data_IF_396984264463
#
_entry.id   IF_396984264463
#
_cell.length_a   1.000
_cell.length_b   1.000
_cell.length_c   1.000
_cell.angle_alpha   90.00
_cell.angle_beta   90.00
_cell.angle_gamma   90.00
#
_symmetry.space_group_name_H-M   'P 1'
#
loop_
_entity.id
_entity.type
_entity.pdbx_description
1 polymer ?
#
# COMPACT_ATOMS: atom_id res chain seq x y z
N UNK A 1 -4.28 -20.35 16.85
CA UNK A 1 -4.27 -18.91 16.64
C UNK A 1 -3.87 -18.82 15.02
N UNK A 2 -4.75 -18.70 14.14
CA UNK A 2 -4.38 -18.96 12.70
C UNK A 2 -4.54 -17.45 12.65
N UNK A 3 -3.46 -16.51 12.90
CA UNK A 3 -3.39 -14.99 12.09
C UNK A 3 -3.54 -14.92 10.52
N UNK A 4 -5.07 -15.15 10.35
CA UNK A 4 -5.07 -14.77 9.21
C UNK A 4 -4.31 -13.15 8.74
N UNK A 5 -3.53 -13.27 7.93
CA UNK A 5 -2.60 -12.34 7.97
C UNK A 5 -3.59 -11.55 7.08
N UNK A 6 -4.31 -10.83 7.01
CA UNK A 6 -4.95 -9.53 6.39
C UNK A 6 -3.89 -8.87 5.84
N UNK A 7 -3.36 -9.41 4.34
CA UNK A 7 -2.49 -8.49 3.77
C UNK A 7 -3.03 -7.74 3.23
N UNK A 8 -4.07 -6.89 3.31
CA UNK A 8 -4.61 -5.60 2.52
C UNK A 8 -3.74 -4.99 4.02
N UNK A 9 -3.29 -4.85 5.48
CA UNK A 9 -3.09 -4.14 6.16
C UNK A 9 -1.39 -3.78 6.17
N UNK A 10 -0.91 -4.97 5.47
CA UNK A 10 0.66 -5.65 5.04
C UNK A 10 0.87 -4.02 4.18
N UNK A 11 -0.09 -4.09 2.64
CA UNK A 11 -0.07 -3.16 1.37
C UNK A 11 -0.20 -2.28 2.01
N UNK A 12 -0.92 -2.04 2.39
CA UNK A 12 -1.31 -0.19 3.21
C UNK A 12 -0.16 0.46 3.81
N UNK A 13 0.54 -0.71 4.73
CA UNK A 13 1.44 0.02 5.73
C UNK A 13 3.13 0.53 5.28
N UNK A 14 2.99 -0.51 3.74
CA UNK A 14 4.40 -0.38 3.31
C UNK A 14 4.03 0.51 2.08
N UNK A 15 3.20 0.83 1.32
CA UNK A 15 2.67 1.98 0.63
C UNK A 15 2.66 2.90 1.39
N UNK A 16 2.18 3.42 2.49
CA UNK A 16 2.19 4.36 3.26
C UNK A 16 3.69 5.17 3.51
N UNK A 17 4.50 4.00 4.29
CA UNK A 17 5.98 4.14 4.50
C UNK A 17 6.35 4.85 3.73
N UNK A 18 6.70 4.14 2.49
CA UNK A 18 7.45 4.61 1.61
C UNK A 18 6.92 5.75 0.46
N UNK A 19 5.69 6.30 0.95
CA UNK A 19 4.85 7.33 0.25
C UNK A 19 5.48 8.62 1.35
N UNK A 20 5.06 8.37 2.45
CA UNK A 20 5.39 9.36 3.34
C UNK A 20 7.35 10.03 3.23
N UNK A 21 8.16 8.57 3.22
CA UNK A 21 9.25 9.10 2.81
C UNK A 21 9.76 9.82 1.89
N UNK A 22 9.15 9.38 0.62
CA UNK A 22 9.15 9.99 -0.50
C UNK A 22 8.57 12.10 -0.93
N UNK A 23 7.17 11.90 0.31
CA UNK A 23 6.58 13.17 0.35
C UNK A 23 7.58 14.13 1.05
N UNK A 24 8.03 13.74 2.37
CA UNK A 24 9.31 14.32 3.32
C UNK A 24 10.26 14.77 2.78
N UNK A 25 10.76 13.61 1.53
CA UNK A 25 12.01 13.58 0.73
C UNK A 25 11.85 15.02 -0.23
N UNK A 26 10.56 15.22 -0.74
CA UNK A 26 9.98 16.19 -1.72
C UNK A 26 9.53 17.28 -0.91
N UNK A 27 9.60 17.32 0.27
CA UNK A 27 9.13 18.69 0.75
C UNK A 27 7.57 18.93 0.74
N UNK A 28 6.72 17.86 -0.14
CA UNK A 28 5.43 17.84 -0.43
C UNK A 28 4.36 16.34 -0.16
N UNK A 29 4.13 16.15 1.03
CA UNK A 29 3.51 15.45 1.78
C UNK A 29 2.19 14.74 1.04
N UNK A 30 1.59 15.58 0.08
CA UNK A 30 0.09 15.10 -0.01
C UNK A 30 0.85 14.92 -1.40
N UNK A 31 1.64 14.88 -2.36
CA UNK A 31 2.07 14.24 -3.37
C UNK A 31 2.46 12.58 -2.92
N UNK A 32 3.54 12.62 -1.74
CA UNK A 32 4.01 11.63 -0.88
C UNK A 32 2.83 10.38 -0.44
N UNK A 33 1.13 10.95 -0.26
CA UNK A 33 0.28 10.36 0.69
C UNK A 33 -0.46 9.99 -0.71
N UNK A 34 -0.37 10.35 -1.82
CA UNK A 34 -1.18 10.19 -3.05
C UNK A 34 -0.65 9.07 -3.54
N UNK A 35 0.56 9.46 -3.95
CA UNK A 35 1.92 8.00 -4.51
C UNK A 35 1.68 6.40 -3.65
N UNK A 36 1.84 7.12 -2.32
CA UNK A 36 1.82 5.87 -1.00
C UNK A 36 0.65 5.59 -0.93
N UNK A 37 -0.82 5.51 -0.92
CA UNK A 37 -2.09 5.01 -1.54
C UNK A 37 -2.51 4.75 -2.46
N UNK A 38 -2.02 4.68 -3.33
CA UNK A 38 -1.89 4.40 -4.74
C UNK A 38 -1.15 2.89 -4.85
N UNK A 39 0.06 2.89 -4.68
CA UNK A 39 1.19 1.48 -4.04
C UNK A 39 0.62 0.60 -3.17
N UNK A 40 0.30 1.05 -2.32
CA UNK A 40 -0.35 0.59 -0.87
C UNK A 40 -1.68 -0.53 -1.63
N UNK A 41 -2.36 0.49 -2.27
CA UNK A 41 -3.75 -0.30 -2.27
C UNK A 41 -3.16 -1.39 -3.38
N UNK A 42 -2.23 -1.31 -4.27
CA UNK A 42 -2.00 -2.16 -5.48
C UNK A 42 -1.21 -3.49 -4.59
N UNK A 43 -0.06 -3.27 -4.26
CA UNK A 43 0.42 -4.34 -3.35
C UNK A 43 -0.84 -4.95 -2.53
N UNK A 44 -1.80 -4.07 -1.73
CA UNK A 44 -2.90 -5.01 -1.13
C UNK A 44 -3.79 -5.70 -1.88
N UNK A 45 -3.92 -5.61 -2.88
CA UNK A 45 -4.75 -6.23 -4.25
C UNK A 45 -3.80 -7.32 -4.69
N UNK A 46 -2.52 -7.12 -4.87
CA UNK A 46 -1.69 -7.90 -5.32
C UNK A 46 -1.27 -9.24 -4.41
N UNK A 47 -0.77 -8.36 -3.05
CA UNK A 47 -0.58 -9.81 -1.95
C UNK A 47 -1.56 -10.81 -1.38
N UNK A 48 -3.07 -10.06 -1.24
CA UNK A 48 -4.05 -10.47 -0.66
C UNK A 48 -4.59 -11.31 -1.57
N UNK A 49 -4.60 -10.60 -3.13
CA UNK A 49 -5.06 -11.91 -4.14
C UNK A 49 -4.49 -13.12 -4.33
N UNK A 50 -5.08 -14.13 -3.43
CA UNK A 50 -5.24 -15.09 -4.62
C UNK A 50 -6.54 -15.09 -5.52
N UNK A 51 -5.97 -14.61 -6.21
CA UNK A 51 -6.38 -14.43 -7.90
C UNK A 51 -8.40 -14.91 -7.57
N UNK A 52 -9.12 -14.00 -8.51
CA UNK A 52 -9.54 -13.58 -9.64
C UNK A 52 -10.50 -11.85 -9.33
N UNK A 53 -11.20 -11.50 -10.24
CA UNK A 53 -10.82 -11.60 -12.09
C UNK A 53 -10.86 -10.27 -12.42
N UNK A 54 -10.38 -10.18 -13.11
CA UNK A 54 -10.16 -9.02 -14.52
C UNK A 54 -11.35 -9.57 -15.24
N UNK A 55 -12.43 -8.56 -14.90
CA UNK A 55 -13.45 -7.60 -16.42
C UNK A 55 -12.85 -6.42 -16.39
#
# INVERSE_FOLDING_TARGET
>A
MDKKKSNMGLGISIGLGVGIAIGVAMDNIAIGIGIGVAIGISLAMTIGSKKPPQE
#
